data_IF_783586956860
#
_entry.id   IF_783586956860
#
_cell.length_a   1.000
_cell.length_b   1.000
_cell.length_c   1.000
_cell.angle_alpha   90.00
_cell.angle_beta   90.00
_cell.angle_gamma   90.00
#
_symmetry.space_group_name_H-M   'P 1'
#
loop_
_entity.id
_entity.type
_entity.pdbx_description
1 polymer ?
#
# COMPACT_ATOMS: atom_id res chain seq x y z
N UNK A 1 -2.88 -10.00 -3.97
CA UNK A 1 -3.13 -11.32 -3.87
C UNK A 1 -3.54 -11.83 -2.25
N UNK A 2 -2.36 -11.17 -1.55
CA UNK A 2 -2.18 -11.45 -0.29
C UNK A 2 -3.74 -10.87 0.79
N UNK A 3 -4.39 -9.58 0.47
CA UNK A 3 -5.56 -9.44 0.81
C UNK A 3 -7.00 -10.48 1.14
N UNK A 4 -6.97 -11.31 -0.37
CA UNK A 4 -8.30 -11.84 -0.28
C UNK A 4 -7.66 -13.61 1.25
N UNK A 5 -6.64 -14.01 0.81
CA UNK A 5 -5.77 -15.10 1.95
C UNK A 5 -6.08 -14.44 3.21
N UNK A 6 -5.56 -13.66 3.68
CA UNK A 6 -5.67 -12.54 5.05
C UNK A 6 -6.96 -13.05 5.74
N UNK A 7 -8.40 -11.93 4.57
CA UNK A 7 -9.50 -12.22 5.14
C UNK A 7 -9.84 -13.38 5.11
N UNK A 8 -10.13 -14.44 4.72
CA UNK A 8 -10.40 -15.70 4.96
C UNK A 8 -9.45 -16.36 6.31
N UNK A 9 -8.13 -15.95 6.22
CA UNK A 9 -7.32 -16.97 7.83
C UNK A 9 -8.13 -16.35 8.69
N UNK A 10 -8.42 -14.71 8.95
CA UNK A 10 -8.58 -14.13 10.27
C UNK A 10 -9.83 -13.50 10.25
N UNK A 11 -10.66 -13.52 11.38
CA UNK A 11 -11.61 -13.35 11.42
C UNK A 11 -11.89 -11.74 11.60
N UNK A 12 -13.27 -11.56 11.32
CA UNK A 12 -13.82 -10.35 11.06
C UNK A 12 -13.42 -8.85 12.30
N UNK A 13 -14.03 -9.87 12.75
CA UNK A 13 -14.14 -9.49 14.64
C UNK A 13 -12.58 -8.53 15.20
N UNK A 14 -11.79 -9.30 14.74
CA UNK A 14 -9.83 -9.16 14.93
C UNK A 14 -9.95 -8.24 14.15
N UNK A 15 -10.28 -8.28 12.97
CA UNK A 15 -9.74 -6.90 11.91
C UNK A 15 -10.37 -5.94 12.36
N UNK A 16 -11.60 -5.61 13.12
CA UNK A 16 -12.23 -4.60 13.08
C UNK A 16 -11.53 -4.12 14.67
N UNK A 17 -11.21 -5.02 15.79
CA UNK A 17 -10.84 -4.58 16.70
C UNK A 17 -9.16 -3.56 16.65
N UNK A 18 -8.86 -4.36 15.27
CA UNK A 18 -7.34 -3.37 15.09
C UNK A 18 -7.06 -3.01 14.17
N UNK A 19 -8.41 -2.37 13.39
CA UNK A 19 -8.61 -1.05 12.54
C UNK A 19 -8.28 -2.21 11.25
N UNK A 20 -7.70 -3.12 10.95
CA UNK A 20 -7.30 -3.71 9.56
C UNK A 20 -8.48 -3.90 8.57
N UNK A 21 -8.56 -2.31 8.06
CA UNK A 21 -9.09 -2.43 6.31
C UNK A 21 -7.88 -2.05 5.22
N UNK A 22 -7.97 -3.01 4.56
CA UNK A 22 -7.13 -2.30 3.37
C UNK A 22 -7.66 -0.99 2.40
N UNK A 23 -6.43 -0.63 2.11
CA UNK A 23 -6.54 0.52 1.34
C UNK A 23 -6.84 0.19 -0.50
N UNK A 24 -8.00 0.40 -0.99
CA UNK A 24 -7.95 0.23 -2.68
C UNK A 24 -7.38 0.29 -3.24
N UNK A 25 -6.45 -0.41 -4.18
CA UNK A 25 -5.43 -0.40 -4.85
C UNK A 25 -5.19 1.18 -6.09
N UNK A 26 -6.60 1.82 -6.25
CA UNK A 26 -6.57 3.01 -7.08
C UNK A 26 -6.26 4.18 -5.65
N UNK A 27 -6.65 3.91 -5.07
CA UNK A 27 -6.46 4.73 -3.54
C UNK A 27 -5.20 5.02 -3.12
N UNK A 28 -4.64 3.92 -3.27
CA UNK A 28 -2.87 3.13 -2.76
C UNK A 28 -1.95 4.23 -3.83
N UNK A 29 -2.84 3.93 -5.16
CA UNK A 29 -1.53 4.62 -6.66
C UNK A 29 -2.19 5.90 -6.24
N UNK A 30 -3.03 6.62 -6.23
CA UNK A 30 -3.57 8.07 -5.79
C UNK A 30 -2.57 8.67 -4.87
N UNK A 31 -2.41 8.12 -3.77
CA UNK A 31 -1.77 8.67 -2.54
C UNK A 31 -0.56 8.79 -2.74
N UNK A 32 0.14 7.56 -3.31
CA UNK A 32 1.24 7.68 -3.69
C UNK A 32 1.99 8.55 -4.41
N UNK A 33 0.99 8.75 -5.84
CA UNK A 33 1.58 9.68 -6.63
C UNK A 33 2.21 11.04 -6.09
N UNK A 34 1.06 11.28 -4.81
CA UNK A 34 1.21 12.63 -4.24
C UNK A 34 2.38 12.64 -3.09
N UNK A 35 2.42 11.22 -2.54
CA UNK A 35 3.53 11.42 -1.45
C UNK A 35 5.16 11.42 -2.72
N UNK A 36 5.22 11.01 -3.74
CA UNK A 36 6.23 10.43 -4.44
C UNK A 36 6.95 12.23 -5.43
N UNK A 37 5.78 13.28 -5.28
CA UNK A 37 6.07 14.24 -6.42
C UNK A 37 7.14 14.82 -5.87
N UNK A 38 7.60 15.12 -4.55
CA UNK A 38 8.71 15.92 -4.26
C UNK A 38 10.03 14.67 -4.01
N UNK A 39 9.92 13.96 -4.54
CA UNK A 39 11.33 13.25 -4.45
C UNK A 39 11.68 12.94 -3.49
N UNK A 40 10.91 12.81 -2.28
CA UNK A 40 11.69 11.97 -0.93
C UNK A 40 12.64 11.19 -0.88
N UNK A 41 13.42 11.46 0.30
CA UNK A 41 14.93 11.00 0.24
C UNK A 41 14.51 9.58 1.43
N UNK A 42 13.18 9.52 1.67
CA UNK A 42 12.93 8.03 2.86
C UNK A 42 11.14 8.55 2.68
N UNK A 43 11.10 7.35 2.86
CA UNK A 43 9.37 7.02 2.91
C UNK A 43 9.02 6.10 4.19
N UNK A 44 8.14 6.72 5.20
CA UNK A 44 8.12 5.74 6.53
C UNK A 44 6.31 5.34 6.28
N UNK A 45 5.89 4.11 6.25
CA UNK A 45 4.80 3.55 6.59
C UNK A 45 4.32 3.14 7.91
N UNK A 46 4.17 3.34 9.10
CA UNK A 46 3.82 3.02 10.51
C UNK A 46 3.09 1.80 10.71
N UNK A 47 1.81 2.01 9.60
CA UNK A 47 0.80 0.77 9.74
C UNK A 47 0.66 -0.07 8.59
N UNK A 48 2.03 -0.64 7.78
CA UNK A 48 2.31 -1.45 6.70
C UNK A 48 1.40 -2.29 6.34
N UNK A 49 0.61 -2.72 7.37
CA UNK A 49 0.03 -3.91 6.84
C UNK A 49 0.45 -4.68 5.89
N UNK A 50 -0.25 -5.06 4.81
CA UNK A 50 -0.17 -6.33 3.76
C UNK A 50 0.98 -5.23 2.31
N UNK A 51 1.35 -4.00 2.61
CA UNK A 51 2.07 -2.92 1.71
C UNK A 51 1.59 -2.77 0.55
N UNK A 52 -0.08 -2.17 0.62
CA UNK A 52 -0.81 -1.60 -0.29
C UNK A 52 0.32 -0.66 -1.23
N UNK A 53 0.60 0.68 0.01
CA UNK A 53 0.86 1.63 -0.08
C UNK A 53 2.79 1.49 -1.37
N UNK A 54 3.32 0.41 -0.53
CA UNK A 54 4.50 -0.37 -1.02
C UNK A 54 4.51 -0.85 -2.93
N UNK A 55 3.14 -2.34 -2.91
CA UNK A 55 2.75 -2.11 -4.24
C UNK A 55 2.90 -1.08 -5.30
N UNK A 56 2.35 0.21 -4.41
CA UNK A 56 1.69 1.12 -5.74
C UNK A 56 2.68 1.96 -6.03
N UNK A 57 3.63 2.28 -5.01
CA UNK A 57 5.16 2.71 -5.31
C UNK A 57 5.97 1.42 -6.30
N UNK A 58 6.18 0.38 -5.93
CA UNK A 58 6.89 -0.26 -7.03
C UNK A 58 6.17 0.36 -8.21
N UNK A 59 4.58 -0.14 -9.00
CA UNK A 59 4.03 -0.07 -9.77
C UNK A 59 4.22 1.77 -10.56
N UNK A 60 4.72 2.88 -9.77
CA UNK A 60 4.30 3.92 -10.04
C UNK A 60 5.72 4.07 -10.16
N UNK A 61 6.78 4.32 -9.24
CA UNK A 61 8.00 4.36 -9.23
C UNK A 61 8.56 3.98 -10.48
N UNK A 62 8.33 2.40 -11.12
CA UNK A 62 8.82 1.88 -12.66
C UNK A 62 8.31 2.65 -13.63
N UNK A 63 7.88 3.55 -13.63
CA UNK A 63 6.87 4.30 -14.55
C UNK A 63 7.65 5.68 -14.70
N UNK A 64 8.79 6.17 -13.40
CA UNK A 64 9.15 7.49 -13.51
C UNK A 64 10.62 7.40 -13.85
N UNK A 65 11.08 5.84 -14.10
CA UNK A 65 12.74 5.91 -14.27
C UNK A 65 12.39 4.97 -15.72
N UNK A 66 12.39 5.64 -16.55
CA UNK A 66 13.17 5.28 -17.97
C UNK A 66 14.63 4.37 -17.86
N UNK A 67 14.47 3.51 -18.17
CA UNK A 67 16.04 2.97 -18.40
C UNK A 67 16.61 2.06 -17.10
N UNK A 68 15.77 1.67 -16.04
CA UNK A 68 16.61 0.74 -15.43
C UNK A 68 16.16 -1.00 -15.77
#
# INVERSE_FOLDING_TARGET
MHEIKYKNLTPIQYRKQLGQFFTPCNIADLMISWVIKDNPKSILDPAFGLGAFFDAFLRIGHSAIPGA
#
